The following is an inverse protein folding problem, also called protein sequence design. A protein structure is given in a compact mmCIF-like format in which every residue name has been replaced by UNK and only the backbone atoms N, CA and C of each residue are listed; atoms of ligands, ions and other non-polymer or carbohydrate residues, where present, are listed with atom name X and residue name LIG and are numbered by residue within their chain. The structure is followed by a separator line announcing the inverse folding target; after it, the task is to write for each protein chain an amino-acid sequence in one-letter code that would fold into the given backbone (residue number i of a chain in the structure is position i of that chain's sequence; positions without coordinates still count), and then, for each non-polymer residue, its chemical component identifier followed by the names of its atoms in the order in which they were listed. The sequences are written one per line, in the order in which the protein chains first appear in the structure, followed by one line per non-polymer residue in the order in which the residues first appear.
data_IF_450322667213
#
_entry.id   IF_450322667213
#
_cell.length_a   1.000
_cell.length_b   1.000
_cell.length_c   1.000
_cell.angle_alpha   90.00
_cell.angle_beta   90.00
_cell.angle_gamma   90.00
#
_symmetry.space_group_name_H-M   'P 1'
#
loop_
_entity.id
_entity.type
_entity.pdbx_description
1 polymer ?
#
# COMPACT_ATOMS: atom_id res chain seq x y z
N UNK A 1 -14.64 -13.19 -20.57
CA UNK A 1 -14.26 -14.38 -20.18
C UNK A 1 -12.97 -14.49 -19.61
N UNK A 2 -12.65 -13.80 -18.47
CA UNK A 2 -11.41 -13.67 -17.35
C UNK A 2 -11.07 -15.59 -17.33
N UNK A 3 -10.07 -15.91 -17.56
CA UNK A 3 -9.70 -16.74 -17.47
C UNK A 3 -9.05 -17.09 -16.25
N UNK A 4 -9.39 -18.03 -14.94
CA UNK A 4 -9.21 -18.05 -13.64
C UNK A 4 -7.73 -18.26 -13.90
N UNK A 5 -6.41 -17.36 -13.15
CA UNK A 5 -5.09 -17.11 -12.77
C UNK A 5 -4.65 -18.83 -12.91
N UNK A 6 -5.38 -19.62 -12.15
CA UNK A 6 -5.26 -21.05 -11.55
C UNK A 6 -4.93 -21.89 -13.08
N UNK A 7 -5.44 -21.64 -14.09
CA UNK A 7 -5.48 -22.28 -15.53
C UNK A 7 -4.00 -21.47 -16.48
N UNK A 8 -3.64 -20.49 -16.24
CA UNK A 8 -2.32 -19.58 -16.77
C UNK A 8 -1.10 -20.25 -16.40
N UNK A 9 -1.43 -20.56 -14.67
CA UNK A 9 -0.22 -21.75 -14.01
C UNK A 9 -0.07 -22.89 -14.35
N UNK A 10 -1.15 -23.48 -14.31
CA UNK A 10 -1.16 -24.75 -15.27
C UNK A 10 -0.36 -24.97 -16.49
N UNK A 11 -1.15 -23.95 -17.67
CA UNK A 11 -0.48 -24.07 -19.17
C UNK A 11 0.91 -23.24 -18.75
N UNK A 12 1.41 -22.56 -18.17
CA UNK A 12 3.15 -22.74 -17.74
C UNK A 12 3.75 -23.92 -17.27
N UNK A 13 2.94 -24.00 -16.49
CA UNK A 13 3.75 -25.73 -15.72
C UNK A 13 3.80 -26.76 -16.88
N UNK A 14 2.70 -27.12 -17.39
CA UNK A 14 2.67 -28.20 -18.97
C UNK A 14 3.92 -27.48 -19.76
N UNK A 15 4.10 -26.20 -20.06
CA UNK A 15 5.02 -25.98 -20.72
C UNK A 15 6.63 -26.03 -20.66
N UNK A 16 6.72 -25.46 -19.16
CA UNK A 16 7.86 -25.37 -18.36
C UNK A 16 8.34 -27.16 -18.48
N UNK A 17 7.30 -28.10 -17.86
CA UNK A 17 7.76 -29.53 -18.16
C UNK A 17 7.98 -30.11 -19.31
N UNK A 18 7.44 -29.64 -20.25
CA UNK A 18 7.73 -30.29 -22.00
C UNK A 18 8.87 -29.56 -22.51
N UNK A 19 9.50 -28.32 -22.09
CA UNK A 19 10.62 -27.51 -22.43
C UNK A 19 11.98 -28.24 -21.59
N UNK A 20 11.69 -28.79 -20.61
CA UNK A 20 12.74 -29.29 -19.64
C UNK A 20 12.64 -31.15 -20.25
N UNK A 21 11.63 -31.69 -20.17
CA UNK A 21 11.68 -32.77 -20.77
C UNK A 21 12.02 -33.22 -22.39
N UNK A 22 11.94 -32.17 -23.12
CA UNK A 22 12.71 -31.98 -24.58
C UNK A 22 14.60 -32.41 -24.64
N UNK A 23 15.02 -31.58 -23.79
CA UNK A 23 16.75 -31.54 -23.61
C UNK A 23 16.77 -33.17 -23.17
N UNK A 24 15.96 -33.41 -22.27
CA UNK A 24 16.31 -35.01 -21.48
C UNK A 24 16.43 -36.00 -22.44
N UNK A 25 15.49 -35.82 -23.46
CA UNK A 25 15.24 -36.96 -24.39
C UNK A 25 16.65 -36.74 -25.50
N UNK A 26 17.06 -36.10 -25.79
CA UNK A 26 18.33 -35.84 -26.66
C UNK A 26 19.72 -36.13 -26.05
N UNK A 27 19.67 -36.13 -24.73
CA UNK A 27 20.84 -36.27 -23.78
C UNK A 27 20.53 -37.95 -23.60
N UNK A 28 19.85 -38.70 -23.95
CA UNK A 28 19.99 -40.19 -23.86
C UNK A 28 20.53 -40.90 -25.10
N UNK A 29 20.60 -39.62 -26.31
CA UNK A 29 21.12 -40.32 -27.73
C UNK A 29 22.45 -39.85 -27.74
N UNK A 30 23.15 -39.82 -26.45
CA UNK A 30 24.38 -39.07 -26.69
C UNK A 30 25.78 -40.75 -26.75
N UNK A 31 26.57 -40.76 -28.23
CA UNK A 31 27.58 -42.14 -28.28
C UNK A 31 28.39 -42.02 -27.21
N UNK A 32 28.75 -43.04 -26.54
CA UNK A 32 29.72 -42.98 -25.13
C UNK A 32 31.34 -43.24 -25.81
N UNK A 33 32.14 -42.12 -25.93
CA UNK A 33 33.14 -42.22 -26.56
C UNK A 33 34.26 -42.11 -25.20
N UNK A 34 34.82 -42.92 -25.00
CA UNK A 34 35.69 -43.73 -24.01
C UNK A 34 36.92 -42.96 -24.27
N UNK A 35 37.76 -42.57 -23.28
CA UNK A 35 38.95 -41.95 -22.79
C UNK A 35 39.29 -41.50 -21.74
N UNK A 36 41.19 -42.38 -21.83
CA UNK A 36 41.52 -42.48 -20.61
C UNK A 36 42.08 -41.74 -19.55
N UNK A 37 42.96 -42.02 -18.28
CA UNK A 37 42.56 -41.10 -17.38
C UNK A 37 43.74 -40.20 -16.87
N UNK A 38 43.87 -39.26 -16.70
CA UNK A 38 44.48 -38.14 -16.21
C UNK A 38 43.77 -37.48 -15.29
N UNK A 39 44.29 -37.21 -13.94
CA UNK A 39 44.18 -36.55 -13.04
C UNK A 39 42.67 -35.68 -12.63
N UNK A 40 42.17 -35.82 -11.44
CA UNK A 40 41.30 -35.53 -10.37
C UNK A 40 40.55 -34.24 -11.31
N UNK A 41 39.79 -34.78 -12.15
CA UNK A 41 38.68 -34.16 -12.75
C UNK A 41 37.38 -34.22 -11.70
N UNK A 42 36.27 -33.18 -11.88
CA UNK A 42 35.01 -33.86 -11.18
C UNK A 42 34.63 -34.78 -12.30
N UNK A 43 33.69 -36.14 -11.54
CA UNK A 43 32.89 -36.94 -11.96
C UNK A 43 32.08 -36.06 -12.85
N UNK A 44 31.68 -36.55 -14.25
CA UNK A 44 30.46 -36.61 -14.79
C UNK A 44 29.26 -36.29 -14.30
N UNK A 45 29.49 -37.18 -13.76
CA UNK A 45 28.01 -38.18 -12.58
C UNK A 45 27.92 -37.05 -11.78
N UNK A 46 28.87 -36.33 -10.82
CA UNK A 46 28.80 -35.36 -9.63
C UNK A 46 27.89 -33.86 -10.36
N UNK A 47 28.98 -33.68 -11.40
CA UNK A 47 28.23 -32.43 -12.41
C UNK A 47 26.69 -32.58 -12.53
N UNK A 48 26.03 -33.74 -13.28
CA UNK A 48 24.70 -33.85 -13.37
C UNK A 48 23.91 -34.21 -12.07
N UNK A 49 24.46 -34.38 -11.17
CA UNK A 49 23.28 -34.99 -9.74
C UNK A 49 23.59 -33.18 -9.01
N UNK A 50 24.51 -32.94 -9.33
CA UNK A 50 24.77 -30.81 -8.87
C UNK A 50 23.40 -30.28 -9.62
N UNK A 51 23.48 -30.26 -11.08
CA UNK A 51 22.41 -29.62 -11.82
C UNK A 51 21.03 -29.56 -11.55
N UNK A 52 21.07 -31.40 -11.42
CA UNK A 52 19.37 -32.08 -11.17
C UNK A 52 18.96 -31.16 -10.01
N UNK A 53 19.81 -31.40 -8.38
CA UNK A 53 19.74 -30.97 -7.21
C UNK A 53 18.76 -29.45 -7.61
N UNK A 54 19.26 -28.34 -8.53
CA UNK A 54 19.40 -26.96 -8.21
C UNK A 54 17.96 -26.91 -9.17
N UNK A 55 17.82 -27.33 -9.96
CA UNK A 55 17.18 -27.69 -10.75
C UNK A 55 15.42 -28.05 -9.99
N UNK A 56 15.79 -29.20 -9.24
CA UNK A 56 14.95 -29.51 -8.28
C UNK A 56 14.34 -28.71 -7.12
N UNK A 57 15.41 -27.79 -6.57
CA UNK A 57 15.53 -26.81 -5.44
C UNK A 57 14.25 -25.94 -6.06
N UNK A 58 14.39 -24.84 -7.63
CA UNK A 58 14.01 -24.23 -8.11
C UNK A 58 12.70 -23.95 -8.21
N UNK A 59 12.34 -25.64 -8.70
CA UNK A 59 11.02 -25.79 -8.79
C UNK A 59 10.24 -26.11 -7.58
N UNK A 60 10.54 -26.47 -6.54
CA UNK A 60 10.12 -26.03 -5.03
C UNK A 60 9.96 -24.49 -4.31
N UNK A 61 10.54 -23.65 -5.00
CA UNK A 61 10.68 -22.16 -5.30
C UNK A 61 9.31 -21.65 -5.69
N UNK A 62 9.40 -21.73 -6.71
CA UNK A 62 8.41 -21.61 -7.67
C UNK A 62 6.97 -21.46 -7.31
N UNK A 63 6.91 -22.94 -6.63
CA UNK A 63 5.66 -23.26 -6.31
C UNK A 63 5.16 -22.45 -4.85
N UNK A 64 6.04 -21.70 -4.05
CA UNK A 64 5.96 -20.92 -3.31
C UNK A 64 5.50 -19.39 -3.30
N UNK A 65 5.87 -18.98 -4.40
CA UNK A 65 5.55 -17.53 -4.67
C UNK A 65 4.56 -17.63 -5.31
N UNK A 66 3.50 -16.64 -4.75
CA UNK A 66 2.33 -16.37 -5.87
C UNK A 66 3.00 -14.72 -6.57
N UNK A 67 3.52 -14.49 -7.93
CA UNK A 67 4.12 -13.36 -7.92
C UNK A 67 2.53 -11.91 -8.00
N UNK A 68 1.70 -12.59 -8.51
CA UNK A 68 0.64 -11.96 -8.45
C UNK A 68 0.15 -11.25 -7.00
N UNK A 69 -0.04 -11.75 -6.17
CA UNK A 69 -0.54 -11.40 -4.70
C UNK A 69 0.96 -10.10 -4.41
N UNK A 70 2.40 -10.51 -4.83
CA UNK A 70 3.08 -9.29 -4.66
C UNK A 70 2.52 -7.56 -4.96
N UNK A 71 2.46 -8.32 -6.75
CA UNK A 71 2.24 -6.63 -7.64
C UNK A 71 1.16 -6.46 -7.01
N UNK A 72 -0.22 -7.02 -6.46
CA UNK A 72 -1.20 -6.34 -5.69
C UNK A 72 -1.03 -5.67 -4.38
N UNK A 73 -0.48 -5.83 -3.47
CA UNK A 73 0.32 -6.04 -2.60
C UNK A 73 0.94 -4.32 -2.89
N UNK A 74 2.01 -4.35 -3.64
CA UNK A 74 2.31 -2.78 -4.30
C UNK A 74 1.64 -2.16 -4.86
N UNK A 75 0.59 -2.85 -5.49
CA UNK A 75 -0.36 -1.14 -6.11
C UNK A 75 -1.32 -1.03 -4.94
N UNK A 76 -1.64 -1.70 -3.79
CA UNK A 76 -2.18 -1.07 -2.76
C UNK A 76 -1.89 -0.41 -2.08
N UNK A 77 -0.21 -0.70 -1.69
CA UNK A 77 0.52 0.44 -1.04
C UNK A 77 0.76 1.94 -1.98
N UNK A 78 0.51 1.34 -3.22
CA UNK A 78 0.72 2.48 -3.92
C UNK A 78 -0.54 3.43 -3.71
N UNK A 79 -1.61 3.15 -3.55
CA UNK A 79 -3.26 3.81 -3.59
C UNK A 79 -3.02 4.20 -2.35
N UNK A 80 -2.89 3.90 -1.42
CA UNK A 80 -2.44 4.64 -0.11
C UNK A 80 -1.78 5.51 0.20
N UNK A 81 -0.69 5.65 -0.62
CA UNK A 81 0.55 6.52 -0.32
C UNK A 81 0.45 7.75 -1.53
N UNK A 82 -0.45 7.50 -2.26
CA UNK A 82 -1.38 8.40 -3.49
C UNK A 82 -2.11 9.54 -2.65
N UNK A 83 -3.32 8.78 -1.91
CA UNK A 83 -4.50 9.49 -1.41
C UNK A 83 -4.03 10.08 -0.14
N UNK A 84 -2.95 9.75 0.60
CA UNK A 84 -2.36 10.15 1.50
C UNK A 84 -1.42 11.89 1.20
N UNK A 85 -0.83 11.83 -0.05
CA UNK A 85 -0.87 12.81 -0.73
C UNK A 85 -1.23 13.73 -1.16
N UNK A 86 -2.12 13.59 -1.36
CA UNK A 86 -3.48 13.81 -2.05
C UNK A 86 -4.32 14.86 -1.34
N UNK A 87 -4.83 14.10 0.32
CA UNK A 87 -5.80 14.24 1.14
C UNK A 87 -4.66 15.81 1.67
N UNK A 88 -3.09 15.68 1.86
CA UNK A 88 -2.30 16.57 2.42
C UNK A 88 -2.54 18.26 1.59
N UNK A 89 -2.18 17.86 -0.27
CA UNK A 89 -2.11 18.84 -0.84
C UNK A 89 -3.94 19.71 -0.72
N UNK A 90 -5.16 18.48 -0.40
CA UNK A 90 -6.32 19.06 -0.45
C UNK A 90 -6.48 20.41 0.45
N UNK A 91 -6.05 19.74 2.13
CA UNK A 91 -5.91 20.51 3.39
C UNK A 91 -4.88 21.77 2.53
N UNK A 92 -3.80 21.31 1.91
CA UNK A 92 -3.08 22.62 1.73
C UNK A 92 -3.78 23.81 0.80
N UNK A 93 -4.52 23.26 -0.21
CA UNK A 93 -5.45 24.01 -0.83
C UNK A 93 -6.92 25.02 0.06
N UNK A 94 -7.51 24.08 1.07
CA UNK A 94 -8.83 24.65 2.11
C UNK A 94 -7.75 25.52 2.87
N UNK A 95 -6.22 25.91 3.34
CA UNK A 95 -5.89 27.17 3.98
C UNK A 95 -5.84 28.00 3.42
N UNK A 96 -5.52 27.64 1.95
CA UNK A 96 -5.40 28.76 0.72
C UNK A 96 -6.66 29.49 0.52
N UNK A 97 -7.47 29.04 -0.15
CA UNK A 97 -9.29 29.20 -0.41
C UNK A 97 -10.26 29.19 0.62
N UNK A 98 -9.66 28.38 2.09
CA UNK A 98 -11.37 28.56 3.24
C UNK A 98 -12.20 27.47 2.21
N UNK A 99 -12.00 26.28 1.25
CA UNK A 99 -12.92 25.65 0.80
C UNK A 99 -12.09 24.52 0.62
N UNK A 100 -12.91 23.53 0.26
CA UNK A 100 -12.53 22.14 -0.52
C UNK A 100 -12.65 22.34 -2.00
N UNK A 101 -11.90 22.02 -2.60
CA UNK A 101 -11.55 21.97 -4.11
C UNK A 101 -13.17 21.24 -5.06
N UNK A 102 -13.51 21.63 -5.86
CA UNK A 102 -14.64 20.98 -6.65
C UNK A 102 -14.16 20.44 -7.83
N UNK A 103 -15.39 19.55 -8.43
CA UNK A 103 -14.76 18.67 -9.15
C UNK A 103 -14.10 19.30 -10.32
N UNK A 104 -14.21 20.90 -10.66
CA UNK A 104 -13.46 21.38 -11.30
C UNK A 104 -12.40 21.69 -11.83
N UNK A 105 -11.35 21.14 -10.47
CA UNK A 105 -10.22 21.33 -9.83
C UNK A 105 -9.60 20.02 -9.58
N UNK A 106 -10.05 18.98 -9.47
CA UNK A 106 -9.43 17.73 -9.25
C UNK A 106 -10.14 16.79 -10.50
N UNK A 107 -11.39 16.86 -10.77
CA UNK A 107 -11.70 15.72 -11.28
C UNK A 107 -11.64 15.58 -12.97
N UNK A 108 -11.97 14.84 -13.72
CA UNK A 108 -11.49 14.47 -15.40
C UNK A 108 -13.27 14.21 -15.70
N UNK A 109 -14.03 13.97 -15.24
CA UNK A 109 -15.36 13.83 -15.76
C UNK A 109 -16.30 13.82 -14.94
N UNK A 110 -17.54 14.77 -15.33
CA UNK A 110 -18.66 15.14 -14.67
C UNK A 110 -19.31 14.96 -13.06
N UNK A 111 -19.46 16.20 -12.51
CA UNK A 111 -19.53 15.54 -11.18
C UNK A 111 -21.18 15.01 -10.98
N UNK A 112 -21.39 13.77 -10.03
CA UNK A 112 -22.61 13.30 -9.60
C UNK A 112 -23.12 13.50 -8.22
N UNK A 113 -24.37 14.13 -8.07
CA UNK A 113 -24.81 15.07 -7.04
C UNK A 113 -25.76 14.14 -6.59
N UNK A 114 -25.87 13.43 -4.63
CA UNK A 114 -26.60 13.06 -3.83
C UNK A 114 -27.09 13.55 -2.75
N UNK A 115 -28.14 14.36 -2.70
CA UNK A 115 -28.57 15.33 -1.91
C UNK A 115 -27.28 16.15 -2.15
N UNK A 116 -26.77 16.81 -0.69
CA UNK A 116 -25.73 17.54 -0.84
C UNK A 116 -24.16 17.24 -0.38
N UNK A 117 -23.85 15.91 -1.24
CA UNK A 117 -22.81 15.01 -1.39
C UNK A 117 -22.40 15.31 -3.08
N UNK A 118 -21.11 15.82 -3.62
CA UNK A 118 -20.70 15.75 -4.55
C UNK A 118 -19.64 15.00 -5.00
N UNK A 119 -19.76 13.65 -6.14
CA UNK A 119 -18.55 12.74 -6.55
C UNK A 119 -18.10 13.19 -7.62
N UNK A 120 -16.93 12.70 -8.21
CA UNK A 120 -16.24 12.48 -9.28
C UNK A 120 -14.93 11.68 -9.53
N UNK A 121 -14.54 11.52 -10.28
CA UNK A 121 -13.06 10.85 -10.36
C UNK A 121 -12.10 11.24 -10.76
N UNK A 122 -10.58 10.99 -9.98
CA UNK A 122 -9.49 12.23 -9.98
C UNK A 122 -8.53 10.95 -10.82
N UNK A 123 -8.09 11.16 -12.13
CA UNK A 123 -6.89 10.94 -12.80
C UNK A 123 -6.38 11.73 -13.52
N UNK A 124 -4.59 12.07 -13.43
CA UNK A 124 -3.88 12.87 -13.93
C UNK A 124 -3.65 13.10 -15.67
N UNK A 125 -3.85 11.65 -15.92
CA UNK A 125 -3.79 11.01 -17.09
C UNK A 125 -4.18 10.97 -18.32
N UNK A 126 -5.97 11.88 -17.70
CA UNK A 126 -6.72 11.99 -18.71
C UNK A 126 -7.12 13.20 -19.40
N UNK A 127 -7.18 13.53 -20.29
CA UNK A 127 -7.22 14.58 -21.41
C UNK A 127 -8.53 15.65 -21.12
N UNK A 128 -9.34 15.60 -20.16
CA UNK A 128 -10.09 16.63 -19.41
C UNK A 128 -9.41 17.11 -17.84
N UNK A 129 -8.73 16.43 -17.70
CA UNK A 129 -8.04 16.87 -16.05
C UNK A 129 -7.69 17.91 -15.60
N UNK A 130 -8.31 18.93 -14.86
CA UNK A 130 -7.54 19.84 -14.22
C UNK A 130 -6.02 20.10 -13.90
N UNK A 131 -5.36 20.93 -13.61
CA UNK A 131 -4.42 21.16 -13.39
C UNK A 131 -4.66 21.79 -11.45
N UNK A 132 -3.56 21.09 -10.74
CA UNK A 132 -3.99 21.10 -9.26
C UNK A 132 -3.08 21.86 -8.66
N UNK A 133 -2.16 22.83 -9.56
CA UNK A 133 -1.17 23.73 -9.41
C UNK A 133 -1.71 25.10 -8.38
N UNK A 134 -0.84 25.13 -7.21
CA UNK A 134 0.52 24.78 -6.90
C UNK A 134 0.90 23.81 -6.34
N UNK A 135 -0.47 23.12 -5.51
CA UNK A 135 -0.72 22.41 -4.36
C UNK A 135 -0.04 20.36 -4.63
N UNK A 136 -0.45 20.27 -6.64
CA UNK A 136 -0.22 19.34 -7.24
C UNK A 136 0.64 19.23 -8.33
N UNK A 137 1.71 19.02 -8.74
CA UNK A 137 2.11 19.08 -9.97
C UNK A 137 1.28 17.61 -10.93
N UNK A 138 1.03 16.58 -10.51
CA UNK A 138 0.11 15.88 -10.97
C UNK A 138 -0.59 15.04 -10.54
N UNK A 139 -2.15 15.10 -10.82
CA UNK A 139 -3.16 14.59 -10.28
C UNK A 139 -2.69 12.71 -10.56
N UNK A 140 -2.97 11.87 -9.38
CA UNK A 140 -2.54 10.78 -9.27
C UNK A 140 -3.75 9.55 -9.92
N UNK A 141 -2.99 8.52 -10.39
CA UNK A 141 -4.27 7.64 -11.09
C UNK A 141 -4.31 6.10 -10.55
N UNK A 142 -5.46 5.27 -10.30
CA UNK A 142 -5.52 3.86 -9.41
C UNK A 142 -4.12 3.69 -10.52
N UNK A 143 -3.10 2.84 -10.15
CA UNK A 143 -2.55 1.52 -11.04
C UNK A 143 -2.88 0.99 -12.00
N UNK A 144 -4.15 0.68 -11.87
CA UNK A 144 -4.92 -0.46 -13.01
C UNK A 144 -5.80 0.86 -13.29
N UNK A 145 -6.17 2.09 -13.94
CA UNK A 145 -7.09 2.86 -14.34
C UNK A 145 -6.59 2.01 -16.08
N UNK A 146 -8.09 2.59 -16.37
CA UNK A 146 -9.50 2.13 -16.03
C UNK A 146 -10.41 1.41 -15.39
N UNK A 147 -9.70 0.12 -14.93
CA UNK A 147 -10.50 -0.47 -14.52
C UNK A 147 -10.83 -0.01 -13.05
N UNK A 148 -9.89 0.62 -12.18
CA UNK A 148 -10.28 1.12 -10.43
C UNK A 148 -10.00 2.65 -10.69
N UNK A 149 -10.70 3.31 -10.27
CA UNK A 149 -10.48 4.90 -10.06
C UNK A 149 -10.94 5.25 -8.98
N UNK A 150 -9.65 6.26 -8.58
CA UNK A 150 -9.93 7.28 -7.22
C UNK A 150 -11.34 7.88 -7.27
N UNK A 151 -12.49 7.98 -6.48
CA UNK A 151 -13.20 8.92 -6.37
C UNK A 151 -13.02 9.81 -5.08
N UNK A 152 -13.48 11.33 -5.63
CA UNK A 152 -13.38 12.24 -4.37
C UNK A 152 -14.59 12.53 -4.63
N UNK A 153 -15.16 12.89 -2.98
CA UNK A 153 -16.34 13.36 -2.39
C UNK A 153 -16.33 14.36 -1.86
N UNK A 154 -17.07 15.83 -1.97
CA UNK A 154 -17.03 16.66 -1.28
C UNK A 154 -18.76 17.04 -0.86
N UNK A 155 -19.03 18.35 -0.57
CA UNK A 155 -19.81 18.72 0.47
C UNK A 155 -20.72 19.94 -0.40
N UNK A 156 -21.67 19.66 -1.71
CA UNK A 156 -21.62 20.42 -2.76
C UNK A 156 -22.05 22.04 -2.28
N UNK A 157 -22.38 22.38 -1.07
CA UNK A 157 -23.11 23.38 -1.03
C UNK A 157 -21.85 24.10 -0.65
N UNK A 158 -21.70 23.84 0.75
CA UNK A 158 -20.45 24.65 1.74
C UNK A 158 -18.79 24.20 1.35
N UNK A 159 -18.67 23.30 0.46
CA UNK A 159 -17.39 22.91 0.37
C UNK A 159 -17.10 22.76 1.65
N UNK A 160 -17.28 22.00 3.47
CA UNK A 160 -16.83 22.47 4.15
C UNK A 160 -16.15 20.93 4.58
N UNK A 161 -16.14 20.05 4.11
CA UNK A 161 -15.75 18.58 3.75
C UNK A 161 -15.19 18.11 2.63
N UNK A 162 -14.40 16.95 2.99
CA UNK A 162 -14.04 16.06 1.75
C UNK A 162 -13.97 14.46 2.04
N UNK A 163 -13.89 13.20 1.03
CA UNK A 163 -13.66 12.32 1.45
C UNK A 163 -13.08 12.25 0.17
N UNK A 164 -11.65 11.20 0.31
CA UNK A 164 -11.27 10.05 -0.94
C UNK A 164 -11.38 8.92 -0.26
N UNK A 165 -11.37 8.07 -1.89
CA UNK A 165 -11.68 6.46 -1.49
C UNK A 165 -10.66 6.04 -3.00
N UNK A 166 -10.55 4.52 -2.61
CA UNK A 166 -9.73 3.98 -3.45
C UNK A 166 -10.31 2.14 -3.54
N UNK A 167 -10.08 1.63 -4.20
CA UNK A 167 -10.72 0.38 -3.86
C UNK A 167 -9.25 -0.68 -4.11
N UNK A 168 -9.07 -1.33 -2.92
CA UNK A 168 -7.72 -2.05 -2.95
C UNK A 168 -8.12 -3.79 -3.47
N UNK A 169 -6.93 -4.43 -3.43
CA UNK A 169 -7.40 -5.43 -4.21
C UNK A 169 -7.70 -6.73 -3.85
N UNK A 170 -7.50 -6.82 -2.48
CA UNK A 170 -8.29 -8.03 -1.79
C UNK A 170 -9.94 -8.43 -2.06
N UNK A 171 -10.68 -7.04 -2.38
CA UNK A 171 -11.86 -6.57 -1.78
C UNK A 171 -12.65 -6.75 -2.87
N UNK A 172 -13.63 -7.11 -2.63
CA UNK A 172 -15.15 -7.22 -3.61
C UNK A 172 -16.30 -5.57 -3.55
N UNK A 173 -15.97 -5.10 -2.28
CA UNK A 173 -16.62 -3.86 -1.90
C UNK A 173 -15.78 -2.71 -2.63
N UNK A 174 -17.00 -2.07 -3.79
CA UNK A 174 -16.85 -0.83 -4.25
C UNK A 174 -15.95 -0.37 -3.13
N UNK A 175 -14.82 0.45 -3.31
CA UNK A 175 -14.02 1.58 -2.60
C UNK A 175 -14.22 1.26 -0.87
N UNK A 176 -12.97 0.30 -0.13
CA UNK A 176 -12.69 -0.20 0.36
C UNK A 176 -11.49 0.24 1.50
N UNK A 177 -10.93 1.42 1.01
CA UNK A 177 -9.58 2.21 2.02
C UNK A 177 -10.53 4.17 1.44
N UNK A 178 -10.51 4.39 2.35
CA UNK A 178 -10.41 6.16 2.14
C UNK A 178 -9.79 6.98 3.37
N UNK A 179 -9.98 8.17 3.18
CA UNK A 179 -9.68 9.64 3.82
C UNK A 179 -10.67 10.48 4.12
N UNK A 180 -10.76 11.57 4.71
CA UNK A 180 -11.56 12.39 5.03
C UNK A 180 -10.86 13.62 5.60
N UNK A 181 -11.41 14.43 5.45
CA UNK A 181 -10.98 16.07 6.38
C UNK A 181 -11.34 15.99 7.49
N UNK A 182 -10.42 16.36 8.58
CA UNK A 182 -10.53 16.60 9.71
C UNK A 182 -12.13 16.73 10.31
N UNK A 183 -12.75 17.51 9.51
CA UNK A 183 -14.44 18.07 10.15
C UNK A 183 -16.04 16.56 9.51
N UNK A 184 -14.89 15.42 8.98
CA UNK A 184 -15.93 14.54 8.93
C UNK A 184 -15.52 13.14 8.87
N UNK A 185 -16.59 12.15 9.17
CA UNK A 185 -15.86 10.87 9.29
C UNK A 185 -16.08 10.27 7.97
N UNK A 186 -15.11 9.67 7.53
CA UNK A 186 -15.14 8.47 6.21
C UNK A 186 -16.73 7.89 6.42
N UNK A 187 -17.24 7.77 5.23
CA UNK A 187 -18.48 7.10 5.32
C UNK A 187 -18.47 5.37 4.47
N UNK A 188 -18.39 4.53 4.65
CA UNK A 188 -18.39 3.03 4.43
C UNK A 188 -19.42 3.53 3.14
N UNK A 189 -18.44 3.42 1.85
CA UNK A 189 -19.41 3.25 0.71
C UNK A 189 -20.58 2.13 0.78
N UNK A 190 -21.77 2.26 0.41
CA UNK A 190 -22.63 1.09 0.98
C UNK A 190 -22.16 -0.46 0.75
N UNK A 191 -21.70 -1.16 1.18
CA UNK A 191 -21.93 -2.90 1.62
C UNK A 191 -21.00 -3.22 2.79
N UNK A 192 -21.39 -3.69 3.68
CA UNK A 192 -21.08 -4.15 5.12
C UNK A 192 -19.86 -4.86 4.83
N UNK A 193 -19.06 -4.67 5.90
CA UNK A 193 -17.64 -5.34 6.07
C UNK A 193 -16.62 -4.45 7.02
N UNK A 194 -16.25 -5.39 7.71
CA UNK A 194 -15.60 -4.64 9.03
C UNK A 194 -14.89 -3.45 8.75
N UNK A 195 -14.95 -2.73 9.63
CA UNK A 195 -14.06 -1.70 10.32
C UNK A 195 -12.61 -1.46 10.23
N UNK A 196 -11.68 -0.34 9.55
CA UNK A 196 -10.89 -0.13 9.31
C UNK A 196 -9.71 -0.37 10.66
N UNK A 197 -8.72 -1.39 10.53
CA UNK A 197 -7.67 -1.55 11.89
C UNK A 197 -6.79 -0.73 11.34
N UNK A 198 -6.88 0.53 12.04
CA UNK A 198 -5.67 1.36 12.02
C UNK A 198 -4.51 0.72 11.80
N UNK A 199 -3.72 0.85 10.04
CA UNK A 199 -2.37 0.18 10.32
C UNK A 199 -1.83 1.19 10.06
N UNK A 200 -0.46 1.82 10.35
CA UNK A 200 0.79 2.71 10.64
C UNK A 200 0.61 4.22 10.21
N UNK A 201 -0.01 5.28 10.64
CA UNK A 201 0.22 6.32 9.81
C UNK A 201 1.33 6.83 9.49
N UNK A 202 1.86 7.65 8.33
CA UNK A 202 3.25 8.16 8.06
C UNK A 202 3.03 8.80 9.00
N UNK A 203 4.13 9.01 9.79
CA UNK A 203 4.27 10.29 10.86
C UNK A 203 4.87 11.36 9.99
N UNK A 204 4.48 12.52 9.67
CA UNK A 204 4.70 13.81 9.21
C UNK A 204 6.14 14.18 10.33
N UNK A 205 7.28 14.46 9.41
CA UNK A 205 8.38 14.91 10.10
C UNK A 205 8.12 16.30 10.66
N UNK A 206 7.69 17.13 11.55
CA UNK A 206 8.17 18.05 12.17
C UNK A 206 9.80 18.07 12.91
N UNK A 207 10.02 19.41 12.90
CA UNK A 207 12.03 19.19 13.73
C UNK A 207 11.90 18.92 15.15
N UNK A 208 12.15 17.79 15.25
CA UNK A 208 12.36 17.24 16.68
C UNK A 208 11.64 17.29 18.17
N UNK A 209 11.44 15.71 17.83
CA UNK A 209 10.44 14.68 18.90
C UNK A 209 11.24 13.70 19.05
N UNK A 210 11.70 13.46 21.06
CA UNK A 210 13.12 12.81 20.89
C UNK A 210 12.15 11.80 22.15
N UNK A 211 10.57 11.65 22.03
CA UNK A 211 10.28 10.88 22.63
C UNK A 211 9.99 9.38 21.94
N UNK A 212 11.07 8.36 21.90
CA UNK A 212 10.51 7.04 21.36
C UNK A 212 9.48 6.29 22.21
N UNK A 213 8.64 5.47 21.56
CA UNK A 213 7.46 4.85 22.26
C UNK A 213 8.32 3.87 23.17
N UNK A 214 7.79 3.09 24.16
CA UNK A 214 6.03 4.46 24.79
C UNK A 214 6.64 5.09 25.72
N UNK A 215 5.72 6.26 25.76
CA UNK A 215 5.60 6.85 26.31
C UNK A 215 5.41 7.67 27.74
N UNK A 216 5.86 8.02 28.66
CA UNK A 216 5.51 7.73 30.08
C UNK A 216 5.37 9.16 30.81
N UNK A 217 4.64 10.16 31.42
CA UNK A 217 4.16 10.91 32.43
C UNK A 217 4.29 10.75 33.78
N UNK A 218 4.71 12.28 34.59
CA UNK A 218 4.77 12.13 35.76
C UNK A 218 2.77 12.66 36.38
N UNK A 219 2.08 12.13 37.32
CA UNK A 219 1.32 13.04 37.80
C UNK A 219 1.58 12.75 39.40
N UNK A 220 1.54 13.57 40.48
CA UNK A 220 1.57 13.62 41.97
C UNK A 220 2.88 12.98 42.24
N UNK A 221 3.95 12.91 41.49
CA UNK A 221 5.31 12.07 42.06
C UNK A 221 4.82 10.54 41.33
N UNK A 222 4.08 10.17 40.33
CA UNK A 222 3.69 8.85 40.04
C UNK A 222 4.12 9.04 38.66
N UNK A 223 4.71 7.66 37.85
CA UNK A 223 5.28 7.85 36.90
C UNK A 223 3.95 6.92 35.89
N UNK A 224 3.45 7.26 34.79
CA UNK A 224 2.03 6.41 34.52
C UNK A 224 2.65 6.22 32.78
N UNK A 225 2.37 5.20 32.30
CA UNK A 225 2.47 5.19 30.57
C UNK A 225 1.27 5.43 30.33
N UNK A 226 1.32 6.79 29.18
CA UNK A 226 0.30 6.92 28.13
C UNK A 226 0.16 6.43 26.74
N UNK A 227 1.51 6.01 26.56
CA UNK A 227 1.33 5.10 24.89
C UNK A 227 2.04 6.44 23.86
N UNK A 228 0.45 6.77 23.57
CA UNK A 228 -0.01 8.13 22.64
C UNK A 228 -0.32 9.77 23.14
N UNK A 229 0.55 10.82 22.35
CA UNK A 229 0.28 12.11 22.69
C UNK A 229 -0.86 12.63 23.22
N UNK A 230 -1.91 11.67 22.67
CA UNK A 230 -3.43 12.07 22.83
C UNK A 230 -3.92 11.76 24.47
N UNK A 231 -3.28 10.49 24.91
CA UNK A 231 -3.57 9.99 25.88
C UNK A 231 -2.61 10.70 26.92
N UNK A 232 -1.41 11.35 26.96
CA UNK A 232 -0.78 11.87 27.94
C UNK A 232 -1.49 13.05 27.62
N UNK A 233 -2.23 14.00 26.84
CA UNK A 233 -2.60 15.20 27.05
C UNK A 233 -3.89 15.24 29.06
N UNK A 234 -4.35 14.10 28.91
CA UNK A 234 -5.12 14.11 29.94
C UNK A 234 -4.66 14.37 31.23
N UNK A 235 -5.81 15.67 31.76
CA UNK A 235 -4.93 15.94 32.91
C UNK A 235 -5.03 14.83 34.12
N UNK A 236 -6.17 14.12 33.65
CA UNK A 236 -6.61 13.04 34.70
C UNK A 236 -5.34 11.81 35.26
N UNK A 237 -4.39 11.55 34.20
CA UNK A 237 -3.20 10.98 34.37
C UNK A 237 -2.29 11.77 34.07
N UNK A 238 -2.12 12.65 33.70
CA UNK A 238 -0.36 13.32 33.24
C UNK A 238 -0.70 15.09 33.70
N UNK A 239 0.43 15.25 34.03
CA UNK A 239 0.31 17.13 34.05
C UNK A 239 1.21 17.42 32.92
N UNK A 240 -0.07 18.05 31.47
CA UNK A 240 0.47 18.87 30.91
C UNK A 240 1.85 19.12 30.44
N UNK A 241 2.69 18.59 29.05
CA UNK A 241 4.06 19.73 28.89
C UNK A 241 4.83 19.04 29.48
N UNK A 242 4.72 17.22 30.18
CA UNK A 242 5.68 16.76 30.72
C UNK A 242 6.00 16.04 30.66
N UNK A 243 6.93 14.82 29.32
CA UNK A 243 7.18 13.79 28.80
C UNK A 243 8.39 13.16 29.28
N UNK A 244 8.03 11.89 28.80
CA UNK A 244 9.37 10.78 29.33
C UNK A 244 9.55 9.47 28.51
N UNK A 245 10.56 8.86 28.56
CA UNK A 245 11.16 7.66 27.71
C UNK A 245 11.29 6.40 28.34
N UNK A 246 10.97 7.17 29.72
CA UNK A 246 11.47 5.43 30.52
C UNK A 246 10.47 5.23 31.70
N UNK A 247 10.37 4.22 32.48
CA UNK A 247 9.35 3.84 33.42
C UNK A 247 9.49 4.73 34.90
N UNK A 248 10.66 5.03 34.67
CA UNK A 248 11.35 6.03 35.84
C UNK A 248 10.89 7.40 35.65
N UNK A 249 10.74 7.79 34.57
CA UNK A 249 10.28 9.22 34.81
C UNK A 249 11.46 9.99 34.86
N UNK A 250 12.34 9.82 34.24
CA UNK A 250 13.86 10.22 34.89
C UNK A 250 14.66 11.16 33.41
N UNK A 251 14.18 10.29 32.28
CA UNK A 251 14.51 11.04 30.88
C UNK A 251 13.27 11.74 30.40
N UNK A 252 13.33 13.11 30.52
CA UNK A 252 12.39 14.20 29.88
C UNK A 252 12.53 14.24 28.20
N UNK A 253 11.50 14.37 27.51
CA UNK A 253 11.50 14.25 25.99
C UNK A 253 10.51 15.51 25.63
N UNK A 254 10.16 15.56 24.76
CA UNK A 254 9.80 16.79 23.54
C UNK A 254 8.69 15.87 22.68
N UNK A 255 7.73 15.72 22.47
CA UNK A 255 6.69 15.37 21.72
C UNK A 255 6.84 16.42 20.47
#
# INVERSE_FOLDING_TARGET
MRRPAADLVKESFLYLVSCLLFPIQSLLDMPTHTRQPSSSGFTLMELVLIIGLICLLLIGLLALLDPGQKIKQGQDTKRKTELQQLSKSIEEYYNDNESYPTSANLCYDEEVSSGDSCSCHICGVESTSPSFSPYLSTLPCDPTHPTHRYLYEYECSEKSWFRLYAQLSSTTSAYDYGLSSPNTTISTYPTGGPTPTSGPTPTDIPPGSDCEEPIYCKKDGICNICGTPGNCADPSRCTPGQYYNNSGCTNACTL
#
